data_IF_890879450242
#
_entry.id   IF_890879450242
#
_cell.length_a   1.000
_cell.length_b   1.000
_cell.length_c   1.000
_cell.angle_alpha   90.00
_cell.angle_beta   90.00
_cell.angle_gamma   90.00
#
_symmetry.space_group_name_H-M   'P 1'
#
loop_
_entity.id
_entity.type
_entity.pdbx_description
1 polymer ?
#
# COMPACT_ATOMS: atom_id res chain seq x y z
N UNK A 1 -3.61 -12.86 -15.43
CA UNK A 1 -4.47 -12.94 -14.13
C UNK A 1 -3.47 -12.41 -13.26
N UNK A 2 -3.65 -11.40 -12.42
CA UNK A 2 -2.49 -10.72 -10.86
C UNK A 2 -2.89 -11.81 -10.30
N UNK A 3 -1.95 -12.41 -9.62
CA UNK A 3 -2.51 -13.41 -8.22
C UNK A 3 -1.71 -12.63 -7.28
N UNK A 4 -2.33 -11.89 -6.36
CA UNK A 4 -2.09 -11.48 -4.87
C UNK A 4 -2.64 -11.79 -4.07
N UNK A 5 -2.32 -11.62 -2.85
CA UNK A 5 -2.24 -12.55 -1.59
C UNK A 5 -2.05 -11.39 -0.28
N UNK A 6 -3.51 -11.04 0.02
CA UNK A 6 -2.92 -10.08 1.52
C UNK A 6 -2.52 -10.62 2.65
N UNK A 7 -1.78 -10.55 3.56
CA UNK A 7 -1.60 -10.95 4.64
C UNK A 7 -1.91 -10.07 5.80
N UNK A 8 -2.85 -9.95 6.78
CA UNK A 8 -3.60 -9.12 8.00
C UNK A 8 -2.35 -9.49 8.84
N UNK A 9 -1.58 -8.55 9.54
CA UNK A 9 -1.06 -8.89 11.20
C UNK A 9 -1.81 -7.34 11.97
N UNK A 10 -2.55 -8.09 13.12
CA UNK A 10 -2.62 -7.45 13.97
C UNK A 10 -1.07 -7.23 14.57
N UNK A 11 -0.15 -5.83 14.55
CA UNK A 11 0.41 -6.09 15.55
C UNK A 11 0.45 -4.62 16.40
N UNK A 12 -0.16 -4.96 17.79
CA UNK A 12 -0.63 -4.17 18.39
C UNK A 12 -1.48 -3.40 17.82
N UNK A 13 -2.09 -2.16 18.31
CA UNK A 13 -3.26 -1.41 18.03
C UNK A 13 -3.57 -0.79 16.12
N UNK A 14 -2.23 -1.75 15.50
CA UNK A 14 -2.39 -0.79 14.44
C UNK A 14 -2.51 -2.25 13.48
N UNK A 15 -3.57 -1.90 12.51
CA UNK A 15 -4.15 -2.90 11.05
C UNK A 15 -3.41 -2.38 10.14
N UNK A 16 -1.68 -3.75 10.04
CA UNK A 16 -1.31 -3.71 8.88
C UNK A 16 -1.20 -4.50 8.18
N UNK A 17 -1.97 -4.39 6.54
CA UNK A 17 -1.89 -5.59 5.62
C UNK A 17 -0.47 -5.38 4.76
N UNK A 18 -0.32 -6.72 4.39
CA UNK A 18 1.10 -6.91 3.24
C UNK A 18 0.36 -7.75 1.96
N UNK A 19 0.36 -6.89 0.88
CA UNK A 19 0.25 -7.14 -0.44
C UNK A 19 1.29 -7.58 -0.85
N UNK A 20 1.28 -9.42 -0.92
CA UNK A 20 2.41 -10.44 -1.67
C UNK A 20 2.16 -10.56 -3.32
N UNK A 21 3.23 -10.22 -4.57
CA UNK A 21 3.36 -10.54 -5.62
C UNK A 21 4.08 -12.01 -6.01
N UNK A 22 3.46 -13.08 -5.99
CA UNK A 22 3.99 -14.34 -5.72
C UNK A 22 4.86 -14.86 -6.96
N UNK A 23 5.07 -14.11 -7.98
CA UNK A 23 6.14 -14.40 -9.23
C UNK A 23 7.27 -13.09 -8.70
N UNK A 24 7.17 -12.12 -8.52
CA UNK A 24 8.53 -11.00 -8.31
C UNK A 24 8.93 -10.78 -7.15
N UNK A 25 8.04 -11.48 -5.89
CA UNK A 25 8.38 -11.79 -4.65
C UNK A 25 8.47 -10.16 -3.83
N UNK A 26 7.81 -9.07 -4.82
CA UNK A 26 7.19 -7.85 -4.21
C UNK A 26 6.55 -8.28 -3.24
N UNK A 27 7.01 -7.05 -2.37
CA UNK A 27 5.85 -6.89 -1.32
C UNK A 27 5.54 -5.28 -1.16
N UNK A 28 3.73 -4.96 -1.36
CA UNK A 28 3.67 -3.75 -0.44
C UNK A 28 2.65 -3.69 0.90
N UNK A 29 3.52 -2.85 1.60
CA UNK A 29 2.92 -3.04 2.84
C UNK A 29 1.78 -1.68 3.04
N UNK A 30 0.75 -1.62 3.75
CA UNK A 30 -0.59 -0.69 3.66
C UNK A 30 -0.45 -0.43 5.44
N UNK A 31 -0.24 0.94 5.64
CA UNK A 31 -0.16 0.98 7.12
C UNK A 31 -1.56 2.47 6.67
N UNK A 32 -2.52 2.56 7.76
CA UNK A 32 -3.00 3.53 8.20
C UNK A 32 -2.81 4.62 8.97
N UNK A 33 -2.76 5.53 8.25
CA UNK A 33 -2.30 6.75 8.85
C UNK A 33 -3.00 7.45 9.81
N UNK A 34 -4.05 7.14 10.43
CA UNK A 34 -5.40 7.83 11.06
C UNK A 34 -4.88 7.00 12.28
N UNK A 35 -4.11 5.52 12.25
CA UNK A 35 -4.50 4.50 13.33
C UNK A 35 -2.19 4.13 13.99
N UNK A 36 -1.42 5.36 12.29
CA UNK A 36 -0.02 4.87 13.17
C UNK A 36 0.89 5.75 12.51
N UNK A 37 1.57 5.92 13.13
CA UNK A 37 3.02 7.11 12.95
C UNK A 37 3.43 6.12 11.85
N UNK A 38 3.34 6.60 10.52
CA UNK A 38 4.62 5.97 9.24
C UNK A 38 5.45 6.56 9.16
N UNK A 39 6.42 5.82 9.40
CA UNK A 39 8.24 5.85 9.50
C UNK A 39 8.88 5.37 7.88
N UNK A 40 9.48 6.06 7.15
CA UNK A 40 9.50 5.41 6.16
C UNK A 40 10.81 4.64 5.97
N UNK A 41 11.44 3.60 5.26
CA UNK A 41 12.15 3.31 5.13
C UNK A 41 13.02 3.45 3.97
N UNK A 42 14.62 3.68 4.12
CA UNK A 42 15.45 4.31 3.75
C UNK A 42 15.19 3.08 2.15
N UNK A 43 15.15 3.91 0.69
CA UNK A 43 15.35 3.22 -0.53
C UNK A 43 14.33 2.52 -1.07
N UNK A 44 12.70 2.56 -0.23
CA UNK A 44 11.64 2.10 -0.61
C UNK A 44 10.80 2.91 -1.25
N UNK A 45 9.58 2.39 -1.61
CA UNK A 45 8.95 3.15 -2.91
C UNK A 45 7.76 3.77 -1.95
N UNK A 46 7.09 4.38 -2.24
CA UNK A 46 5.79 4.88 -1.03
C UNK A 46 4.90 5.76 -1.91
N UNK A 47 3.76 5.22 -1.59
CA UNK A 47 2.33 6.01 -2.52
C UNK A 47 1.28 6.06 -1.22
N UNK A 48 0.37 7.10 -1.06
CA UNK A 48 -0.39 7.10 -0.84
C UNK A 48 -2.01 6.76 -1.06
N UNK A 49 -3.01 6.52 -0.99
CA UNK A 49 -4.30 6.69 -1.01
C UNK A 49 -5.39 7.18 0.16
N UNK A 50 -5.88 7.70 -0.43
CA UNK A 50 -6.96 8.80 0.28
C UNK A 50 -8.19 7.97 -0.13
N UNK A 51 -8.84 8.20 0.92
CA UNK A 51 -10.88 8.07 0.62
C UNK A 51 -11.10 9.49 0.94
N UNK A 52 -12.62 9.23 1.40
CA UNK A 52 -13.42 9.72 2.37
C UNK A 52 -13.47 9.57 3.81
N UNK A 53 -12.77 8.97 4.29
CA UNK A 53 -12.64 8.32 5.53
C UNK A 53 -11.26 7.88 5.60
N UNK A 54 -10.41 7.17 4.45
CA UNK A 54 -9.28 6.73 5.13
C UNK A 54 -8.04 7.16 4.61
N UNK A 55 -7.04 7.14 5.11
CA UNK A 55 -5.67 8.12 4.69
C UNK A 55 -4.63 6.59 4.73
N UNK A 56 -4.51 5.81 3.86
CA UNK A 56 -3.36 4.71 3.75
C UNK A 56 -1.70 5.03 3.20
N UNK A 57 -0.95 4.73 3.82
CA UNK A 57 0.30 4.83 3.43
C UNK A 57 0.70 3.44 2.65
N UNK A 58 1.14 3.31 1.23
CA UNK A 58 1.97 1.86 0.70
C UNK A 58 3.33 2.27 0.73
N UNK A 59 4.09 0.92 1.39
CA UNK A 59 5.47 1.35 0.48
C UNK A 59 5.92 -0.01 0.37
N UNK A 60 6.67 0.24 -0.59
CA UNK A 60 7.79 -1.21 -0.90
C UNK A 60 8.65 -2.17 0.07
N UNK A 61 8.78 -3.20 0.66
CA UNK A 61 9.21 -3.75 1.42
C UNK A 61 10.42 -4.84 0.58
N UNK A 62 11.53 -4.73 0.24
CA UNK A 62 12.82 -5.22 -0.40
C UNK A 62 13.03 -4.51 -1.95
N UNK A 63 12.37 -3.58 -2.18
CA UNK A 63 12.11 -3.02 -4.29
C UNK A 63 14.29 -2.72 -4.41
N UNK A 64 14.19 -3.59 -5.25
CA UNK A 64 15.07 -3.77 -6.65
C UNK A 64 14.59 -3.37 -7.74
N UNK A 65 14.49 -1.76 -8.27
CA UNK A 65 14.68 -1.21 -9.30
C UNK A 65 13.18 -1.38 -10.05
N UNK A 66 12.94 -0.26 -11.45
CA UNK A 66 11.80 0.06 -11.89
C UNK A 66 10.51 -1.08 -12.31
N UNK A 67 9.30 -1.03 -11.10
CA UNK A 67 8.12 -1.57 -11.42
C UNK A 67 6.89 -0.47 -10.89
N UNK A 68 6.99 0.89 -11.59
CA UNK A 68 6.11 1.67 -10.34
C UNK A 68 4.97 1.16 -11.15
N UNK A 69 4.51 0.41 -12.38
CA UNK A 69 3.57 0.18 -12.86
C UNK A 69 3.21 -1.14 -12.19
N UNK A 70 4.23 -2.38 -11.51
CA UNK A 70 3.23 -3.12 -10.49
C UNK A 70 3.14 -3.11 -9.19
N UNK A 71 3.69 -1.71 -8.43
CA UNK A 71 3.11 -1.55 -7.64
C UNK A 71 1.98 -1.00 -7.41
N UNK A 72 1.46 -0.12 -9.11
CA UNK A 72 0.40 0.52 -8.74
C UNK A 72 -0.53 -0.33 -8.55
N UNK A 73 -0.11 -1.33 -9.86
CA UNK A 73 -1.49 -2.14 -9.67
C UNK A 73 -1.57 -2.78 -8.87
N UNK A 74 -0.93 -3.71 -7.44
CA UNK A 74 -0.97 -4.08 -7.09
C UNK A 74 -1.79 -3.22 -5.79
N UNK A 75 -1.58 -1.65 -5.42
CA UNK A 75 -2.19 -1.37 -4.79
C UNK A 75 -3.87 -0.94 -5.88
N UNK A 76 -3.85 -0.85 -6.66
CA UNK A 76 -5.47 -0.57 -7.48
C UNK A 76 -6.08 -2.04 -7.38
N UNK A 77 -5.73 -2.90 -7.20
CA UNK A 77 -6.14 -4.43 -6.67
C UNK A 77 -6.65 -4.46 -5.09
N UNK A 78 -5.80 -3.84 -4.08
CA UNK A 78 -5.90 -3.72 -3.38
C UNK A 78 -7.19 -2.77 -2.60
N UNK A 79 -7.22 -1.68 -3.22
CA UNK A 79 -8.44 -0.81 -3.53
C UNK A 79 -9.88 -1.72 -3.85
N UNK A 80 -9.63 -2.12 -5.00
CA UNK A 80 -10.72 -3.39 -5.13
C UNK A 80 -11.49 -4.24 -4.35
N UNK A 81 -10.63 -4.89 -3.78
CA UNK A 81 -10.66 -5.25 -2.58
C UNK A 81 -11.32 -5.12 -1.57
N UNK A 82 -10.77 -3.35 -1.14
CA UNK A 82 -11.10 -3.04 -0.21
C UNK A 82 -12.44 -1.91 -0.28
N UNK A 83 -12.54 -2.30 -1.23
CA UNK A 83 -14.32 -1.40 -1.71
C UNK A 83 -14.19 0.05 -2.22
N UNK A 84 -13.14 0.43 -2.26
CA UNK A 84 -12.59 1.56 -2.44
C UNK A 84 -12.35 2.31 -4.28
N UNK A 85 -13.14 1.51 -5.53
CA UNK A 85 -12.74 1.74 -6.64
C UNK A 85 -13.02 2.97 -6.90
N UNK A 86 -14.40 3.69 -6.38
CA UNK A 86 -15.10 4.88 -7.08
C UNK A 86 -14.13 6.05 -5.91
N UNK A 87 -13.65 5.80 -4.81
CA UNK A 87 -13.37 6.69 -4.04
C UNK A 87 -11.76 7.13 -3.53
N UNK A 88 -11.31 5.56 -3.75
CA UNK A 88 -9.28 5.79 -3.92
C UNK A 88 -9.11 6.97 -5.13
N UNK A 89 -8.06 7.78 -4.20
CA UNK A 89 -7.34 8.68 -5.15
C UNK A 89 -5.72 8.25 -4.75
N UNK A 90 -4.95 7.44 -5.61
CA UNK A 90 -4.07 7.18 -5.49
C UNK A 90 -2.50 8.75 -5.36
N UNK A 91 -1.62 9.25 -5.02
CA UNK A 91 -0.82 9.88 -4.99
C UNK A 91 0.71 9.40 -4.68
N UNK A 92 1.90 9.95 -5.34
CA UNK A 92 3.22 9.86 -4.73
C UNK A 92 3.64 10.72 -3.71
N UNK A 93 2.73 11.61 -3.45
CA UNK A 93 3.58 12.74 -2.05
C UNK A 93 2.31 12.45 -1.47
N UNK A 94 2.37 12.95 0.28
CA UNK A 94 1.56 12.60 0.95
C UNK A 94 0.34 13.96 0.93
N UNK A 95 -0.79 14.23 0.27
CA UNK A 95 -1.63 14.97 0.19
C UNK A 95 -2.07 15.77 1.68
N UNK A 96 -1.85 17.28 1.61
CA UNK A 96 -1.98 17.63 2.27
C UNK A 96 -0.81 18.19 3.31
N UNK A 97 0.34 17.93 2.89
CA UNK A 97 1.49 18.66 3.64
C UNK A 97 1.49 20.25 2.93
#
# INVERSE_FOLDING_TARGET
MANYLISSHPEGDIISDTIHDSETKLKVRAINLLQSVFTPSKGEVRFFVTTETEKIAFETKGYRKHRQDLILHMISWYCAYAGWVNSAKIHLTLPGV
#
